data_IF_547930017482
#
_entry.id   IF_547930017482
#
_cell.length_a   1.000
_cell.length_b   1.000
_cell.length_c   1.000
_cell.angle_alpha   90.00
_cell.angle_beta   90.00
_cell.angle_gamma   90.00
#
_symmetry.space_group_name_H-M   'P 1'
#
loop_
_entity.id
_entity.type
_entity.pdbx_description
1 polymer ?
#
# COMPACT_ATOMS: atom_id res chain seq x y z
N UNK A 1 -30.86 -49.02 15.41
CA UNK A 1 -30.64 -47.23 15.32
C UNK A 1 -29.11 -46.93 14.90
N UNK A 2 -28.95 -46.63 14.19
CA UNK A 2 -27.32 -46.11 14.07
C UNK A 2 -27.24 -44.72 13.55
N UNK A 3 -27.43 -43.44 14.75
CA UNK A 3 -26.98 -41.99 14.61
C UNK A 3 -26.07 -41.49 13.97
N UNK A 4 -25.97 -41.09 12.81
CA UNK A 4 -24.92 -40.60 11.74
C UNK A 4 -25.08 -39.49 12.15
N UNK A 5 -23.99 -39.04 13.29
CA UNK A 5 -23.67 -37.54 13.82
C UNK A 5 -22.47 -37.46 12.40
N UNK A 6 -23.22 -36.50 11.74
CA UNK A 6 -22.73 -35.00 10.80
C UNK A 6 -21.34 -34.61 11.47
N UNK A 7 -20.27 -34.77 11.43
CA UNK A 7 -18.94 -33.74 11.64
C UNK A 7 -18.95 -32.70 10.85
N UNK A 8 -20.01 -31.79 11.26
CA UNK A 8 -19.20 -30.03 10.74
C UNK A 8 -17.72 -29.85 10.19
N UNK A 9 -17.34 -29.83 9.40
CA UNK A 9 -15.85 -29.38 8.88
C UNK A 9 -15.85 -27.94 9.47
N UNK A 10 -14.90 -27.52 9.83
CA UNK A 10 -14.98 -26.08 10.11
C UNK A 10 -14.81 -25.12 8.89
N UNK A 11 -15.34 -24.57 8.67
CA UNK A 11 -14.77 -23.10 7.58
C UNK A 11 -13.75 -22.83 7.24
N UNK A 12 -13.05 -23.45 6.33
CA UNK A 12 -11.16 -22.91 6.56
C UNK A 12 -11.35 -21.61 6.65
N UNK A 13 -10.99 -20.74 7.35
CA UNK A 13 -9.86 -19.31 7.17
C UNK A 13 -9.18 -19.72 5.93
N UNK A 14 -9.52 -18.79 4.79
CA UNK A 14 -8.27 -18.85 4.17
C UNK A 14 -6.89 -18.38 4.48
N UNK A 15 -5.72 -19.03 5.10
CA UNK A 15 -4.67 -18.58 5.34
C UNK A 15 -3.61 -17.84 4.83
N UNK A 16 -3.17 -17.11 5.01
CA UNK A 16 -1.89 -15.99 4.23
C UNK A 16 -1.50 -17.37 3.08
N UNK A 17 -0.85 -18.24 3.85
CA UNK A 17 -0.28 -18.50 2.52
C UNK A 17 -1.47 -18.92 1.23
N UNK A 18 -2.71 -18.98 1.00
CA UNK A 18 -3.90 -19.03 -0.18
C UNK A 18 -3.76 -17.96 -0.33
N UNK A 19 -3.50 -16.82 0.30
CA UNK A 19 -3.22 -15.30 -0.38
C UNK A 19 -2.58 -15.38 -1.24
N UNK A 20 -1.03 -15.99 -0.49
CA UNK A 20 0.32 -15.80 -1.48
C UNK A 20 0.28 -16.62 -2.42
N UNK A 21 -0.18 -18.09 -2.77
CA UNK A 21 -0.74 -18.90 -3.83
C UNK A 21 -1.14 -18.22 -4.53
N UNK A 22 -2.09 -17.12 -3.91
CA UNK A 22 -2.96 -16.66 -5.44
C UNK A 22 -2.69 -15.84 -6.02
N UNK A 23 -1.80 -14.73 -5.30
CA UNK A 23 -1.06 -13.20 -5.80
C UNK A 23 0.05 -13.10 -6.24
N UNK A 24 1.17 -13.94 -5.13
CA UNK A 24 2.59 -13.67 -5.40
C UNK A 24 3.30 -13.85 -6.90
N UNK A 25 3.82 -13.31 -7.66
CA UNK A 25 4.22 -13.72 -8.89
C UNK A 25 3.85 -13.22 -10.13
N UNK A 26 2.39 -12.93 -9.65
CA UNK A 26 1.34 -12.36 -10.94
C UNK A 26 1.37 -11.29 -11.06
N UNK A 27 0.95 -10.55 -11.96
CA UNK A 27 1.50 -9.08 -12.61
C UNK A 27 0.00 -8.71 -12.45
N UNK A 28 0.11 -7.08 -11.86
CA UNK A 28 -1.06 -6.30 -12.04
C UNK A 28 -0.72 -5.00 -12.81
N UNK A 29 -2.05 -4.41 -13.29
CA UNK A 29 -1.72 -2.87 -13.74
C UNK A 29 -1.92 -2.07 -12.96
N UNK A 30 -1.15 -0.97 -12.08
CA UNK A 30 -1.62 0.00 -11.35
C UNK A 30 -2.76 0.83 -12.33
N UNK A 31 -3.34 1.90 -11.83
CA UNK A 31 -4.55 2.70 -12.05
C UNK A 31 -4.37 4.33 -11.67
N UNK A 32 -3.20 4.20 -10.87
CA UNK A 32 -2.36 5.23 -9.99
C UNK A 32 -1.22 5.46 -9.77
N UNK A 33 -0.68 6.52 -9.89
CA UNK A 33 0.90 6.88 -9.56
C UNK A 33 1.10 6.37 -7.79
N UNK A 34 2.16 4.82 -7.73
CA UNK A 34 2.15 4.73 -6.17
C UNK A 34 3.52 5.22 -6.33
N UNK A 35 3.71 5.42 -4.59
CA UNK A 35 4.92 6.10 -4.52
C UNK A 35 5.92 5.50 -3.47
N UNK A 36 7.12 6.10 -3.93
CA UNK A 36 8.78 4.94 -3.94
C UNK A 36 8.92 4.49 -1.89
N UNK A 37 8.10 4.38 -1.47
CA UNK A 37 8.24 3.89 0.39
C UNK A 37 7.45 2.72 0.45
N UNK A 38 8.32 2.45 1.62
CA UNK A 38 7.42 1.25 2.44
C UNK A 38 5.97 1.71 3.03
N UNK A 39 5.80 2.39 2.76
CA UNK A 39 4.50 3.26 3.87
C UNK A 39 3.07 3.25 2.23
N UNK A 40 3.33 3.05 1.35
CA UNK A 40 2.99 2.97 0.31
C UNK A 40 1.95 3.66 0.13
N UNK A 41 0.35 2.96 0.02
CA UNK A 41 -0.85 3.78 -0.34
C UNK A 41 -1.92 2.70 0.72
N UNK A 42 -2.47 3.88 1.52
CA UNK A 42 -3.28 3.05 2.71
C UNK A 42 -4.83 3.09 2.25
N UNK A 43 -5.50 1.64 2.43
CA UNK A 43 -6.48 1.59 1.32
C UNK A 43 -7.69 1.11 2.62
N UNK A 44 -8.34 1.77 3.02
CA UNK A 44 -9.31 1.33 4.34
C UNK A 44 -10.63 0.62 3.32
N UNK A 45 -10.58 -0.61 3.65
CA UNK A 45 -11.37 -1.41 3.24
C UNK A 45 -13.13 -1.25 3.39
N UNK A 46 -13.62 -0.73 5.02
CA UNK A 46 -14.25 -0.66 5.32
C UNK A 46 -14.71 0.98 5.52
N UNK A 47 -14.31 1.82 4.58
CA UNK A 47 -14.45 3.06 4.90
C UNK A 47 -15.40 3.47 3.99
N UNK A 48 -16.18 4.88 3.96
CA UNK A 48 -16.79 5.65 2.76
C UNK A 48 -15.84 6.07 2.22
N UNK A 49 -14.60 6.39 2.60
CA UNK A 49 -13.56 6.94 1.77
C UNK A 49 -12.62 6.05 1.84
N UNK A 50 -12.25 5.17 0.55
CA UNK A 50 -11.50 4.06 1.25
C UNK A 50 -9.85 4.88 1.28
N UNK A 51 -9.57 5.59 0.85
CA UNK A 51 -8.32 6.59 0.29
C UNK A 51 -8.34 8.12 0.73
N UNK A 52 -7.03 8.30 1.75
CA UNK A 52 -6.91 9.86 2.22
C UNK A 52 -5.92 10.46 1.15
N UNK A 53 -6.32 11.30 -0.07
CA UNK A 53 -6.14 11.81 -0.97
C UNK A 53 -4.92 12.93 -0.21
N UNK A 54 -4.81 13.11 0.36
CA UNK A 54 -4.58 14.51 1.20
C UNK A 54 -2.82 14.19 1.49
N UNK A 55 -2.82 12.89 2.12
CA UNK A 55 -2.10 11.83 2.51
C UNK A 55 -1.19 11.06 1.55
N UNK A 56 -1.72 10.38 0.71
CA UNK A 56 -1.68 10.29 -0.88
C UNK A 56 -0.73 11.43 -1.46
N UNK A 57 -1.25 12.41 -1.75
CA UNK A 57 -0.57 13.83 -2.34
C UNK A 57 0.35 14.18 -1.62
N UNK A 58 0.42 13.89 -0.18
CA UNK A 58 1.76 14.60 0.23
C UNK A 58 2.88 13.42 0.10
N UNK A 59 2.47 12.38 0.14
CA UNK A 59 3.70 11.45 0.43
C UNK A 59 4.04 11.09 -1.03
N UNK A 60 3.00 11.15 -2.63
CA UNK A 60 4.09 11.16 -3.83
C UNK A 60 5.67 12.55 -4.09
N UNK A 61 4.70 13.94 -3.11
CA UNK A 61 5.50 14.90 -3.35
C UNK A 61 6.65 14.43 -2.63
N UNK A 62 7.09 13.76 -1.35
CA UNK A 62 8.22 13.70 -0.40
C UNK A 62 9.23 12.59 -1.33
N UNK A 63 8.47 11.56 -1.41
CA UNK A 63 9.09 9.74 -1.72
C UNK A 63 9.36 10.23 -2.71
N UNK A 64 8.69 11.06 -4.10
CA UNK A 64 8.61 10.52 -5.80
C UNK A 64 7.54 9.39 -5.97
N UNK A 65 7.27 8.81 -7.48
CA UNK A 65 6.61 7.84 -7.97
C UNK A 65 7.81 7.04 -8.29
N UNK A 66 7.33 5.73 -7.53
CA UNK A 66 8.35 4.33 -7.89
C UNK A 66 7.40 3.20 -9.21
N UNK A 67 6.28 3.24 -9.04
CA UNK A 67 5.73 2.87 -10.07
C UNK A 67 4.09 4.28 -10.70
N UNK A 68 3.87 4.25 -12.33
CA UNK A 68 3.23 5.35 -12.54
C UNK A 68 1.85 4.63 -13.03
N UNK A 69 0.80 5.31 -12.91
CA UNK A 69 -0.82 5.00 -13.48
C UNK A 69 -0.44 4.13 -14.79
N UNK A 70 -0.87 3.15 -15.00
CA UNK A 70 -0.63 2.20 -15.98
C UNK A 70 0.48 1.30 -15.93
N UNK A 71 1.17 1.68 -15.46
CA UNK A 71 2.68 0.25 -15.11
C UNK A 71 1.95 -1.22 -14.94
N UNK A 72 2.51 -2.37 -15.41
CA UNK A 72 1.96 -3.28 -15.16
C UNK A 72 3.53 -4.11 -14.42
N UNK A 73 3.48 -4.33 -13.10
CA UNK A 73 3.83 -5.03 -11.86
C UNK A 73 4.11 -6.32 -11.25
N UNK A 74 4.80 -6.64 -11.47
CA UNK A 74 4.28 -8.49 -10.34
C UNK A 74 4.22 -7.52 -9.01
N UNK A 75 3.31 -8.54 -8.19
CA UNK A 75 2.92 -8.96 -6.92
C UNK A 75 4.19 -9.60 -6.12
N UNK A 76 5.18 -8.74 -5.54
CA UNK A 76 6.05 -9.79 -4.59
C UNK A 76 5.47 -10.38 -3.42
N UNK A 77 4.79 -9.80 -2.88
CA UNK A 77 4.83 -10.18 -1.46
C UNK A 77 3.28 -9.86 -1.03
N UNK A 78 2.74 -11.02 -0.39
CA UNK A 78 1.62 -10.88 0.65
C UNK A 78 1.59 -10.63 1.84
N UNK A 79 1.26 -9.90 2.67
CA UNK A 79 1.28 -10.44 4.46
C UNK A 79 0.23 -9.84 4.92
N UNK A 80 -0.34 -10.56 5.90
CA UNK A 80 -1.48 -10.38 6.43
C UNK A 80 -0.60 -10.10 7.79
N UNK A 81 -1.45 -9.10 8.49
CA UNK A 81 -1.30 -8.31 9.83
C UNK A 81 -2.32 -8.62 10.59
N UNK A 82 -2.46 -8.02 12.37
CA UNK A 82 -3.68 -7.76 12.61
C UNK A 82 -4.43 -6.85 12.34
N UNK A 83 -4.39 -5.82 11.64
CA UNK A 83 -4.78 -4.57 11.35
C UNK A 83 -5.18 -4.10 10.04
N UNK A 84 -3.98 -5.14 9.21
CA UNK A 84 -4.12 -4.54 7.40
C UNK A 84 -3.22 -5.69 6.77
N UNK A 85 -3.25 -5.76 5.29
CA UNK A 85 -2.85 -6.52 4.38
C UNK A 85 -1.51 -5.71 3.32
N UNK A 86 -0.79 -6.23 3.75
CA UNK A 86 0.19 -5.34 2.89
C UNK A 86 0.38 -6.47 1.32
N UNK A 87 0.23 -5.92 0.61
CA UNK A 87 -0.10 -5.87 -0.82
C UNK A 87 1.35 -5.47 -2.15
N UNK A 88 2.03 -5.84 -1.67
CA UNK A 88 3.71 -5.23 -2.97
C UNK A 88 3.21 -5.29 -3.94
N UNK A 89 4.63 -4.85 -4.48
CA UNK A 89 4.65 -4.51 -5.69
C UNK A 89 6.22 -4.35 -6.18
N UNK A 90 6.56 -5.10 -7.48
CA UNK A 90 8.34 -4.82 -7.70
C UNK A 90 9.27 -4.38 -6.52
N UNK A 91 8.91 -5.07 -5.64
CA UNK A 91 9.64 -4.74 -4.29
C UNK A 91 9.06 -4.44 -3.18
N UNK A 92 7.95 -4.11 -3.15
CA UNK A 92 7.24 -3.37 -1.58
C UNK A 92 7.53 -2.15 -1.21
N UNK A 93 8.40 -1.43 -1.95
CA UNK A 93 8.79 0.03 -1.52
C UNK A 93 9.90 -0.18 -0.50
N UNK A 94 11.16 1.05 -0.71
CA UNK A 94 12.03 1.09 -0.38
C UNK A 94 11.87 1.71 1.57
N UNK A 95 12.98 1.03 2.11
CA UNK A 95 12.64 1.49 3.81
C UNK A 95 12.05 0.04 4.32
N UNK A 96 12.35 -1.41 3.78
CA UNK A 96 12.05 -2.41 4.21
C UNK A 96 13.61 -3.15 5.37
N UNK A 97 13.24 -4.23 5.81
CA UNK A 97 14.12 -4.26 6.99
C UNK A 97 15.90 -4.39 6.72
N UNK A 98 16.15 -4.05 5.23
CA UNK A 98 17.52 -4.25 5.05
C UNK A 98 17.82 -2.92 4.49
N UNK A 99 17.23 -1.81 4.37
CA UNK A 99 17.29 -0.71 3.59
C UNK A 99 17.71 -0.09 4.46
N UNK A 100 18.75 1.27 4.40
CA UNK A 100 19.40 1.76 4.79
C UNK A 100 18.84 3.53 5.15
N UNK A 101 17.93 3.81 5.68
CA UNK A 101 16.88 4.28 5.53
C UNK A 101 17.66 6.05 5.91
N UNK A 102 18.81 5.63 6.83
CA UNK A 102 19.38 7.40 7.32
C UNK A 102 20.13 8.07 5.79
N UNK A 103 19.50 9.23 6.29
CA UNK A 103 19.97 10.39 5.26
C UNK A 103 21.40 11.16 5.47
N UNK A 104 21.78 10.98 7.01
CA UNK A 104 22.40 11.16 7.05
C UNK A 104 24.00 10.41 7.77
N UNK A 105 25.06 11.03 7.10
CA UNK A 105 26.14 10.06 7.41
C UNK A 105 26.95 11.29 9.08
N UNK A 106 26.98 10.46 10.27
CA UNK A 106 27.50 10.54 11.47
C UNK A 106 29.18 11.03 11.57
N UNK A 107 29.43 12.07 12.22
CA UNK A 107 30.62 12.16 12.01
C UNK A 107 31.56 13.26 13.31
N UNK A 108 31.95 11.97 14.22
CA UNK A 108 32.12 12.71 15.93
C UNK A 108 33.03 13.83 15.68
N UNK A 109 32.89 14.65 16.56
CA UNK A 109 33.72 16.03 16.75
C UNK A 109 35.18 15.79 17.25
N UNK A 110 36.37 16.38 16.45
CA UNK A 110 37.71 16.06 17.11
C UNK A 110 38.05 16.61 18.21
N UNK A 111 38.45 15.21 19.40
CA UNK A 111 38.86 15.34 20.40
C UNK A 111 39.82 16.29 20.82
N UNK A 112 39.64 17.03 21.94
CA UNK A 112 40.99 17.38 23.06
C UNK A 112 41.82 17.00 22.79
N UNK A 113 43.34 17.44 22.16
CA UNK A 113 44.34 16.70 22.48
C UNK A 113 45.24 16.80 23.97
N UNK A 114 45.65 15.88 23.96
CA UNK A 114 46.35 15.67 25.55
C UNK A 114 47.48 17.51 26.04
N UNK A 115 48.15 17.58 24.70
CA UNK A 115 48.30 19.00 25.16
C UNK A 115 47.35 20.09 25.06
N UNK A 116 46.36 19.85 24.59
CA UNK A 116 45.78 21.28 24.83
C UNK A 116 44.71 21.33 26.26
N UNK A 117 44.66 20.02 27.02
CA UNK A 117 44.45 19.67 28.21
C UNK A 117 45.38 19.81 29.35
N UNK A 118 46.59 19.66 28.72
CA UNK A 118 47.58 20.52 29.82
C UNK A 118 48.04 22.00 30.13
N UNK A 119 47.56 22.56 28.83
CA UNK A 119 47.71 23.76 28.62
C UNK A 119 46.31 24.62 30.03
N UNK A 120 45.22 23.83 29.61
CA UNK A 120 44.18 23.97 30.13
C UNK A 120 44.41 24.40 31.92
N UNK A 121 45.08 23.07 32.09
CA UNK A 121 45.71 23.47 33.77
C UNK A 121 46.63 23.77 34.00
N UNK A 122 47.40 23.79 33.12
CA UNK A 122 48.67 25.13 33.87
C UNK A 122 48.80 26.52 33.82
N UNK A 123 47.57 26.55 32.71
CA UNK A 123 46.91 28.56 32.85
C UNK A 123 46.31 28.54 33.84
N UNK A 124 45.95 27.58 34.56
CA UNK A 124 45.07 27.61 35.86
C UNK A 124 45.96 28.12 37.45
N UNK A 125 47.12 27.30 36.65
CA UNK A 125 48.30 27.58 38.28
C UNK A 125 49.38 28.34 37.72
N UNK A 126 49.05 29.38 36.64
CA UNK A 126 50.23 29.72 35.87
C UNK A 126 50.08 31.24 37.18
N UNK A 127 50.98 31.82 37.61
CA UNK A 127 51.27 33.24 38.36
C UNK A 127 51.79 34.35 37.37
N UNK A 128 52.71 33.93 36.47
CA UNK A 128 53.70 34.92 35.63
C UNK A 128 52.73 35.39 34.46
N UNK A 129 51.92 36.46 34.67
CA UNK A 129 51.38 36.89 33.34
C UNK A 129 51.74 36.72 31.67
N UNK A 130 52.71 36.93 31.72
CA UNK A 130 53.86 37.03 30.26
C UNK A 130 53.89 35.39 29.85
N UNK A 131 54.35 34.58 31.32
CA UNK A 131 54.00 33.17 30.54
C UNK A 131 52.30 32.44 30.10
N UNK A 132 51.79 33.01 31.16
CA UNK A 132 50.15 32.76 31.16
C UNK A 132 49.99 33.21 29.87
N UNK A 133 49.87 34.55 29.59
CA UNK A 133 49.86 35.07 27.85
C UNK A 133 50.37 34.46 26.79
N UNK A 134 51.48 33.79 27.12
CA UNK A 134 51.90 32.65 25.76
C UNK A 134 51.22 31.21 25.60
N UNK A 135 50.87 30.84 26.86
CA UNK A 135 50.18 29.21 27.00
C UNK A 135 48.22 29.96 26.31
N UNK A 136 48.14 30.85 26.81
CA UNK A 136 46.70 31.08 26.10
C UNK A 136 46.82 31.31 24.49
N UNK A 137 47.73 32.09 23.94
CA UNK A 137 48.11 31.66 23.10
C UNK A 137 47.70 30.34 21.88
N UNK A 138 48.60 29.63 22.78
CA UNK A 138 49.18 28.44 22.22
C UNK A 138 48.03 27.75 22.36
N UNK A 139 46.84 27.34 23.62
CA UNK A 139 45.78 26.89 24.09
C UNK A 139 44.57 27.41 22.67
N UNK A 140 44.60 28.74 22.34
CA UNK A 140 43.68 29.48 21.27
C UNK A 140 43.67 28.89 19.78
N UNK A 141 45.30 28.87 19.72
CA UNK A 141 45.87 28.09 17.93
C UNK A 141 45.40 26.85 18.35
N UNK A 142 45.56 25.78 18.88
CA UNK A 142 45.24 24.39 19.28
C UNK A 142 43.37 24.45 19.30
N UNK A 143 42.88 25.52 19.98
CA UNK A 143 41.21 25.51 19.77
C UNK A 143 40.50 26.04 18.29
N UNK A 144 41.23 26.31 17.69
CA UNK A 144 41.41 27.40 16.19
C UNK A 144 41.53 26.04 15.61
N UNK A 145 42.89 25.14 15.33
CA UNK A 145 42.81 24.15 14.45
C UNK A 145 42.16 22.78 14.65
N UNK A 146 41.66 22.63 15.57
CA UNK A 146 40.11 21.64 16.19
C UNK A 146 38.82 21.37 15.45
N UNK A 147 38.44 23.35 15.52
CA UNK A 147 37.30 24.15 15.03
C UNK A 147 37.48 23.79 13.81
N UNK A 148 38.43 23.99 12.96
CA UNK A 148 38.99 24.32 11.79
C UNK A 148 38.71 22.81 11.04
N UNK A 149 39.01 21.92 11.71
CA UNK A 149 38.79 20.30 11.25
C UNK A 149 37.85 19.91 11.60
N UNK A 150 37.24 20.25 12.89
CA UNK A 150 35.38 20.06 13.14
C UNK A 150 34.53 20.90 12.14
N UNK A 151 35.02 21.67 11.01
CA UNK A 151 34.54 22.58 10.39
C UNK A 151 34.54 21.63 9.03
N UNK A 152 35.94 20.83 8.42
CA UNK A 152 35.90 20.20 7.36
C UNK A 152 35.38 18.77 7.65
N UNK A 153 35.27 18.52 8.34
CA UNK A 153 34.74 17.51 8.88
C UNK A 153 32.99 17.38 8.77
N UNK A 154 32.54 17.90 9.51
CA UNK A 154 31.36 18.47 8.82
C UNK A 154 31.01 18.86 7.39
N UNK A 155 31.56 19.23 6.80
CA UNK A 155 31.81 19.72 4.59
C UNK A 155 31.66 18.41 4.12
N UNK A 156 32.71 17.51 4.67
CA UNK A 156 32.38 16.13 4.56
C UNK A 156 30.82 15.42 4.76
N UNK A 157 30.83 15.72 5.67
CA UNK A 157 29.89 14.83 6.14
C UNK A 157 28.72 15.57 5.65
N UNK A 158 28.38 16.65 5.17
CA UNK A 158 27.25 17.59 4.50
C UNK A 158 26.96 16.95 3.04
N UNK A 159 28.31 16.42 2.33
CA UNK A 159 28.74 16.40 1.19
C UNK A 159 28.02 14.81 0.66
N UNK A 160 29.12 14.17 1.97
CA UNK A 160 28.40 12.84 1.63
C UNK A 160 26.64 12.73 2.24
N UNK A 161 26.07 12.94 2.99
CA UNK A 161 24.74 12.83 3.44
C UNK A 161 23.75 13.38 1.95
N UNK A 162 24.48 14.73 1.21
CA UNK A 162 23.80 14.73 -0.14
C UNK A 162 23.90 13.79 -1.05
N UNK A 163 25.18 13.59 -1.06
CA UNK A 163 25.69 12.01 -2.25
C UNK A 163 24.55 11.06 -1.26
N UNK A 164 24.04 10.58 -0.24
CA UNK A 164 23.50 9.51 0.21
C UNK A 164 22.02 9.60 -0.21
N UNK A 165 21.72 11.07 0.41
CA UNK A 165 20.41 11.08 -0.44
C UNK A 165 19.62 10.90 -1.50
N UNK A 166 20.89 11.18 -2.47
CA UNK A 166 20.45 11.21 -3.87
C UNK A 166 20.51 9.37 -4.27
N UNK A 167 21.30 8.45 -3.70
CA UNK A 167 21.24 7.20 -3.74
C UNK A 167 20.73 6.13 -3.00
N UNK A 168 19.52 6.59 -2.08
CA UNK A 168 18.47 6.32 -1.36
C UNK A 168 17.54 6.51 -2.12
N UNK A 169 17.50 8.38 -2.98
CA UNK A 169 16.16 8.53 -3.84
C UNK A 169 15.93 8.23 -5.29
N UNK A 170 17.46 7.42 -5.59
CA UNK A 170 17.61 6.07 -6.98
C UNK A 170 16.99 5.15 -6.41
N UNK A 171 17.36 4.48 -5.02
CA UNK A 171 17.04 3.28 -5.12
C UNK A 171 15.01 3.08 -4.65
N UNK A 172 14.70 4.02 -4.12
CA UNK A 172 13.68 4.24 -3.51
C UNK A 172 12.96 3.95 -4.94
N UNK A 173 13.00 4.54 -6.14
CA UNK A 173 12.41 4.67 -7.18
C UNK A 173 12.96 3.14 -7.89
N UNK A 174 13.40 2.98 -8.22
CA UNK A 174 13.76 0.50 -8.17
C UNK A 174 12.77 -0.19 -6.77
N UNK A 175 12.56 0.45 -6.12
CA UNK A 175 12.36 -0.26 -4.69
C UNK A 175 11.18 -1.40 -4.74
N UNK A 176 10.04 -0.50 -5.94
CA UNK A 176 8.50 -1.14 -5.94
C UNK A 176 7.92 -0.32 -5.19
N UNK A 177 6.47 -0.19 -4.77
CA UNK A 177 5.76 0.19 -3.71
C UNK A 177 4.43 -0.59 -3.47
N UNK A 178 3.80 -0.54 -2.21
CA UNK A 178 2.74 -1.49 -1.80
C UNK A 178 1.12 -0.52 -1.70
N UNK A 179 -0.17 -1.64 -1.05
CA UNK A 179 -1.44 -0.84 -0.62
C UNK A 179 -0.87 -1.77 0.56
N UNK A 180 -1.42 -0.61 1.87
CA UNK A 180 -2.06 -1.43 2.87
C UNK A 180 -3.42 -1.49 3.36
N UNK A 181 -4.24 -2.61 2.81
CA UNK A 181 -5.34 -2.88 2.93
C UNK A 181 -5.42 -3.09 4.68
N UNK A 182 -6.69 -1.61 4.68
CA UNK A 182 -6.79 -1.44 6.31
C UNK A 182 -8.02 -1.64 6.84
N UNK A 183 -8.37 -2.15 7.74
CA UNK A 183 -9.66 -2.55 8.53
C UNK A 183 -9.55 -2.34 9.89
N UNK A 184 -10.63 -1.97 10.25
CA UNK A 184 -11.10 -1.04 11.60
C UNK A 184 -11.13 -1.72 12.86
N UNK A 185 -11.59 -3.39 12.06
CA UNK A 185 -11.75 -4.16 13.59
C UNK A 185 -10.99 -5.12 13.31
N UNK A 186 -9.71 -5.58 12.68
CA UNK A 186 -8.63 -5.97 12.37
C UNK A 186 -9.26 -6.57 10.98
N UNK A 187 -8.11 -7.88 10.58
CA UNK A 187 -8.46 -8.28 9.27
C UNK A 187 -9.61 -9.58 9.60
N UNK A 188 -10.32 -9.70 8.62
CA UNK A 188 -11.52 -10.34 8.76
C UNK A 188 -10.60 -12.44 8.60
N UNK A 189 -10.97 -13.44 9.50
CA UNK A 189 -10.34 -14.21 9.35
C UNK A 189 -10.91 -15.57 8.17
N UNK A 190 -11.56 -14.38 7.37
CA UNK A 190 -12.04 -15.95 6.22
C UNK A 190 -11.81 -14.67 4.96
N UNK A 191 -10.85 -14.00 5.24
CA UNK A 191 -10.20 -12.91 3.90
C UNK A 191 -10.12 -13.60 2.67
N UNK A 192 -10.29 -13.52 1.35
CA UNK A 192 -10.23 -14.15 0.13
C UNK A 192 -9.58 -13.10 -0.45
N UNK A 193 -8.91 -13.88 -1.79
CA UNK A 193 -8.25 -13.25 -3.00
C UNK A 193 -9.65 -12.45 -3.64
N UNK A 194 -10.82 -12.55 -3.30
CA UNK A 194 -11.86 -11.81 -4.39
C UNK A 194 -12.14 -10.77 -3.37
N UNK A 195 -12.01 -10.62 -1.66
CA UNK A 195 -12.03 -9.55 -0.66
C UNK A 195 -11.03 -8.64 -1.02
N UNK A 196 -9.55 -8.99 -1.24
CA UNK A 196 -8.39 -7.98 -1.74
C UNK A 196 -8.81 -7.27 -3.52
N UNK A 197 -9.21 -7.93 -4.48
CA UNK A 197 -9.41 -7.35 -5.44
C UNK A 197 -10.42 -6.46 -5.30
N UNK A 198 -11.59 -6.82 -4.57
CA UNK A 198 -12.62 -5.80 -4.38
C UNK A 198 -12.33 -4.57 -3.90
N UNK A 199 -11.08 -4.72 -2.74
CA UNK A 199 -10.51 -3.67 -2.35
C UNK A 199 -10.13 -2.77 -3.13
N UNK A 200 -9.28 -3.22 -4.10
CA UNK A 200 -7.81 -2.24 -4.90
C UNK A 200 -8.61 -2.36 -6.22
N UNK A 201 -9.86 -3.20 -6.88
CA UNK A 201 -10.01 -2.89 -8.04
C UNK A 201 -10.19 -1.56 -8.71
N UNK A 202 -10.53 -0.67 -7.92
CA UNK A 202 -10.36 1.38 -8.44
C UNK A 202 -9.50 1.66 -8.52
N UNK A 203 -8.37 0.93 -7.78
CA UNK A 203 -6.89 1.76 -8.08
C UNK A 203 -5.84 0.54 -8.50
N UNK A 204 -6.40 -0.79 -8.96
CA UNK A 204 -5.26 -1.87 -9.78
C UNK A 204 -6.27 -2.97 -10.51
N UNK A 205 -5.83 -2.87 -11.75
CA UNK A 205 -6.43 -3.85 -12.21
C UNK A 205 -5.81 -5.35 -12.20
N UNK A 206 -6.35 -6.70 -12.51
CA UNK A 206 -6.11 -7.99 -12.43
C UNK A 206 -6.38 -8.61 -13.71
N UNK A 207 -5.34 -8.22 -14.73
CA UNK A 207 -5.70 -9.07 -15.75
C UNK A 207 -5.70 -10.69 -15.87
N UNK A 208 -4.93 -11.40 -14.58
CA UNK A 208 -5.18 -13.00 -14.75
C UNK A 208 -6.41 -12.94 -13.59
N UNK A 209 -7.02 -12.38 -13.34
CA UNK A 209 -9.01 -12.63 -12.49
C UNK A 209 -9.74 -12.95 -14.00
N UNK A 210 -9.18 -12.44 -15.26
CA UNK A 210 -9.90 -13.16 -16.55
C UNK A 210 -9.24 -14.34 -16.58
N UNK A 211 -8.68 -14.59 -16.62
CA UNK A 211 -7.68 -15.85 -17.06
C UNK A 211 -7.69 -17.17 -16.36
N UNK A 212 -8.28 -17.11 -14.93
CA UNK A 212 -9.11 -18.33 -14.42
C UNK A 212 -10.13 -18.45 -14.58
N UNK A 213 -11.00 -18.25 -15.46
CA UNK A 213 -12.23 -19.02 -16.42
C UNK A 213 -12.07 -19.53 -17.57
N UNK A 214 -10.64 -20.36 -17.73
CA UNK A 214 -10.26 -21.07 -18.86
C UNK A 214 -9.63 -22.23 -18.19
N UNK A 215 -9.74 -23.56 -17.90
CA UNK A 215 -9.55 -24.71 -18.31
C UNK A 215 -9.50 -24.95 -19.63
N UNK A 216 -8.71 -25.34 -20.29
CA UNK A 216 -8.24 -25.46 -21.49
C UNK A 216 -9.64 -26.00 -22.72
N UNK A 217 -9.07 -25.40 -23.87
CA UNK A 217 -9.91 -25.92 -25.07
C UNK A 217 -9.22 -27.26 -25.29
N UNK A 218 -10.23 -28.13 -25.03
CA UNK A 218 -10.80 -29.55 -25.53
C UNK A 218 -12.68 -29.51 -25.96
N UNK A 219 -12.49 -29.81 -26.70
CA UNK A 219 -14.33 -30.48 -27.41
C UNK A 219 -15.36 -30.12 -26.44
N UNK A 220 -16.54 -29.00 -27.40
CA UNK A 220 -17.43 -29.41 -27.08
C UNK A 220 -18.24 -30.86 -27.55
N UNK A 221 -18.92 -31.62 -26.82
CA UNK A 221 -20.48 -31.05 -26.73
C UNK A 221 -20.91 -31.30 -25.34
N UNK A 222 -22.62 -30.86 -24.97
CA UNK A 222 -23.61 -31.12 -24.30
C UNK A 222 -24.15 -30.46 -23.76
N UNK A 223 -25.10 -29.69 -23.59
CA UNK A 223 -25.38 -29.06 -22.64
C UNK A 223 -26.32 -29.63 -21.19
N UNK A 224 -25.68 -29.08 -20.32
CA UNK A 224 -26.53 -29.87 -18.85
C UNK A 224 -27.19 -28.57 -18.55
N UNK A 225 -28.43 -27.82 -18.11
CA UNK A 225 -29.12 -27.20 -17.13
C UNK A 225 -28.20 -26.37 -16.46
N UNK A 226 -27.72 -25.32 -16.31
CA UNK A 226 -27.63 -23.84 -15.16
C UNK A 226 -29.47 -24.09 -14.32
N UNK A 227 -29.33 -24.71 -13.49
CA UNK A 227 -30.28 -24.34 -12.47
C UNK A 227 -30.73 -22.49 -11.57
N UNK A 228 -31.50 -22.05 -11.98
CA UNK A 228 -31.81 -20.67 -11.41
C UNK A 228 -30.06 -19.85 -10.23
N UNK A 229 -29.79 -18.93 -10.72
CA UNK A 229 -29.31 -18.16 -9.61
C UNK A 229 -29.96 -17.21 -8.87
N UNK A 230 -30.39 -17.95 -7.53
CA UNK A 230 -31.31 -17.38 -6.75
C UNK A 230 -31.06 -16.15 -6.08
N UNK A 231 -31.55 -15.00 -7.12
CA UNK A 231 -31.65 -13.34 -6.88
C UNK A 231 -30.58 -12.38 -6.79
N UNK A 232 -30.70 -11.07 -6.71
CA UNK A 232 -29.42 -10.13 -7.11
C UNK A 232 -28.68 -10.15 -6.37
N UNK A 233 -27.88 -9.97 -7.07
CA UNK A 233 -26.13 -9.49 -6.31
C UNK A 233 -25.66 -8.53 -6.87
N UNK A 234 -24.57 -7.76 -6.36
CA UNK A 234 -23.47 -6.52 -6.62
C UNK A 234 -22.83 -6.97 -7.69
N UNK A 235 -22.66 -6.33 -8.75
CA UNK A 235 -21.90 -6.63 -9.63
C UNK A 235 -22.63 -7.51 -10.63
N UNK A 236 -23.78 -7.67 -10.66
CA UNK A 236 -24.65 -8.13 -11.81
C UNK A 236 -24.45 -7.52 -12.74
N UNK A 237 -24.26 -7.85 -13.77
CA UNK A 237 -24.41 -6.67 -15.10
C UNK A 237 -26.05 -6.58 -15.71
N UNK A 238 -26.40 -5.34 -16.45
CA UNK A 238 -27.76 -5.02 -17.23
C UNK A 238 -28.46 -5.72 -17.91
N UNK A 239 -27.60 -6.97 -18.01
CA UNK A 239 -27.52 -7.94 -18.80
C UNK A 239 -28.11 -9.28 -18.05
N UNK A 240 -27.30 -9.34 -17.10
CA UNK A 240 -27.61 -10.83 -16.00
C UNK A 240 -28.57 -10.38 -15.64
N UNK A 241 -29.24 -9.02 -15.48
CA UNK A 241 -30.39 -8.72 -14.54
C UNK A 241 -31.13 -8.90 -15.14
N UNK A 242 -31.23 -9.08 -16.47
CA UNK A 242 -32.37 -8.97 -17.72
C UNK A 242 -32.60 -10.70 -17.54
N UNK A 243 -31.67 -11.28 -17.87
CA UNK A 243 -32.25 -12.92 -17.78
C UNK A 243 -32.17 -13.72 -16.84
N UNK A 244 -31.87 -12.81 -15.80
CA UNK A 244 -32.47 -13.33 -14.13
C UNK A 244 -33.95 -13.22 -13.73
N UNK A 245 -33.96 -11.71 -14.08
CA UNK A 245 -35.56 -11.26 -13.78
C UNK A 245 -36.14 -10.34 -14.56
N UNK A 246 -36.17 -10.90 -15.90
CA UNK A 246 -36.39 -10.19 -17.05
C UNK A 246 -36.89 -8.83 -17.04
N UNK A 247 -37.46 -8.06 -18.34
CA UNK A 247 -37.56 -6.64 -18.44
C UNK A 247 -38.47 -6.05 -17.14
N UNK A 248 -37.21 -4.65 -16.37
CA UNK A 248 -38.08 -3.99 -15.37
C UNK A 248 -39.52 -3.18 -16.16
N UNK A 249 -40.22 -3.50 -15.03
CA UNK A 249 -41.74 -2.12 -14.99
C UNK A 249 -41.29 -0.91 -14.94
N UNK A 250 -40.36 -0.30 -14.65
CA UNK A 250 -39.39 0.93 -14.29
C UNK A 250 -38.22 1.43 -14.53
N UNK A 251 -37.42 2.14 -15.20
CA UNK A 251 -36.03 2.47 -15.51
C UNK A 251 -36.66 4.36 -15.32
N UNK A 252 -35.06 4.48 -15.06
CA UNK A 252 -34.62 5.90 -14.24
C UNK A 252 -33.16 6.22 -14.65
N UNK A 253 -33.05 7.08 -15.77
CA UNK A 253 -31.58 7.75 -15.46
C UNK A 253 -31.20 8.82 -15.12
N UNK A 254 -30.06 8.69 -14.30
CA UNK A 254 -29.81 9.92 -13.99
C UNK A 254 -27.77 9.65 -14.04
N UNK A 255 -27.27 11.53 -13.76
CA UNK A 255 -25.55 11.54 -14.25
C UNK A 255 -25.41 12.06 -12.66
N UNK A 256 -24.28 11.09 -12.22
CA UNK A 256 -24.20 10.92 -11.26
C UNK A 256 -22.23 11.81 -11.49
N UNK A 257 -21.85 12.87 -11.85
CA UNK A 257 -20.76 13.87 -12.13
C UNK A 257 -20.64 13.41 -13.69
N UNK A 258 -19.91 11.96 -14.07
CA UNK A 258 -19.67 11.52 -15.08
C UNK A 258 -19.98 10.27 -15.76
N UNK A 259 -20.91 9.54 -14.51
CA UNK A 259 -21.29 8.27 -14.75
C UNK A 259 -22.76 8.18 -14.66
N UNK A 260 -23.14 7.73 -15.45
CA UNK A 260 -24.50 7.12 -15.22
C UNK A 260 -24.98 6.19 -14.95
N UNK A 261 -26.21 6.55 -14.16
CA UNK A 261 -26.66 5.79 -12.96
C UNK A 261 -28.55 5.40 -13.33
N UNK A 262 -28.63 4.30 -13.46
CA UNK A 262 -29.94 3.55 -13.93
C UNK A 262 -31.00 3.54 -13.00
N UNK A 263 -31.78 3.37 -12.40
CA UNK A 263 -32.62 3.00 -11.33
C UNK A 263 -33.33 2.39 -11.92
N UNK A 264 -33.66 0.50 -11.60
CA UNK A 264 -34.88 -0.16 -12.41
C UNK A 264 -35.21 -1.03 -11.47
N UNK A 265 -36.35 -1.23 -11.80
CA UNK A 265 -37.53 -1.88 -10.84
C UNK A 265 -37.73 -3.29 -11.46
N UNK A 266 -37.88 -4.55 -10.76
CA UNK A 266 -38.04 -5.79 -11.54
C UNK A 266 -38.95 -6.07 -10.46
N UNK A 267 -40.07 -6.93 -11.33
CA UNK A 267 -41.09 -8.03 -10.37
C UNK A 267 -40.88 -9.55 -10.54
N UNK A 268 -40.64 -9.89 -9.89
CA UNK A 268 -40.39 -11.67 -9.86
C UNK A 268 -41.05 -12.12 -8.47
N UNK A 269 -41.74 -13.48 -8.99
CA UNK A 269 -42.02 -14.56 -7.71
C UNK A 269 -42.54 -13.75 -6.88
N UNK A 270 -43.66 -12.64 -6.78
CA UNK A 270 -44.33 -11.66 -5.79
C UNK A 270 -43.10 -10.67 -4.89
N UNK A 271 -41.96 -10.84 -5.40
CA UNK A 271 -41.54 -9.77 -5.09
C UNK A 271 -40.91 -8.78 -6.29
N UNK A 272 -40.87 -7.57 -5.67
CA UNK A 272 -40.37 -5.95 -5.77
C UNK A 272 -39.00 -6.14 -5.79
N UNK A 273 -38.29 -5.60 -7.04
CA UNK A 273 -36.53 -5.70 -6.72
C UNK A 273 -36.35 -4.31 -7.16
N UNK A 274 -35.84 -3.13 -6.25
CA UNK A 274 -34.99 -1.85 -6.88
C UNK A 274 -33.60 -1.85 -7.19
N UNK A 275 -32.94 -1.54 -7.87
CA UNK A 275 -31.73 -1.78 -8.46
C UNK A 275 -31.03 -0.47 -8.97
N UNK A 276 -29.70 -0.22 -8.88
CA UNK A 276 -28.88 0.92 -9.11
C UNK A 276 -28.44 -0.12 -9.52
N UNK A 277 -27.81 1.19 -11.38
CA UNK A 277 -26.64 0.08 -12.00
C UNK A 277 -26.02 1.33 -12.30
N UNK A 278 -24.44 1.13 -12.06
CA UNK A 278 -23.58 2.41 -12.95
C UNK A 278 -22.94 1.77 -13.61
N UNK A 279 -22.84 2.51 -14.78
CA UNK A 279 -22.46 2.47 -16.47
C UNK A 279 -22.56 0.79 -16.35
N UNK A 280 -24.28 0.19 -16.15
CA UNK A 280 -24.58 -1.33 -16.43
C UNK A 280 -24.45 -2.07 -15.36
N UNK A 281 -23.50 -2.08 -14.49
CA UNK A 281 -23.22 -3.36 -13.52
C UNK A 281 -24.08 -2.33 -11.54
N UNK A 282 -24.87 -3.29 -11.31
CA UNK A 282 -25.70 -3.43 -10.31
C UNK A 282 -24.92 -3.20 -8.73
N UNK A 283 -24.77 -2.17 -8.41
CA UNK A 283 -24.02 -1.74 -6.97
C UNK A 283 -24.98 -1.48 -5.93
N UNK A 284 -25.81 -1.93 -6.00
CA UNK A 284 -27.00 -1.49 -5.04
C UNK A 284 -28.30 -2.55 -5.34
N UNK A 285 -28.76 -2.82 -4.62
CA UNK A 285 -30.61 -3.50 -4.50
C UNK A 285 -30.83 -3.23 -3.14
N UNK A 286 -32.72 -3.63 -3.32
CA UNK A 286 -33.40 -3.25 -2.23
C UNK A 286 -34.63 -4.89 -2.75
N UNK A 287 -35.24 -5.44 -1.91
CA UNK A 287 -35.64 -6.13 -1.90
C UNK A 287 -37.48 -6.25 -1.15
N UNK A 288 -38.14 -5.68 -1.83
CA UNK A 288 -39.58 -5.82 -0.94
C UNK A 288 -40.76 -6.82 -1.59
N UNK A 289 -41.48 -7.14 -0.45
CA UNK A 289 -42.83 -8.02 -0.75
C UNK A 289 -43.72 -7.40 -1.68
N UNK A 290 -44.16 -7.68 -2.54
CA UNK A 290 -45.25 -6.97 -2.99
C UNK A 290 -46.57 -6.64 -2.23
#
# INVERSE_FOLDING_TARGET
MACATLLALPAHAQSEAALKDYFEGKTVVVKMDMPATQEGVDVYADARRPIDFGAYSARLKSTGIALKSGESVMITRIRVKDKLIEFQLGGGGYGTFSDDTSTSVYVPSATKSTREKNLERDIKNETDSARKRRMQSDLDNLRRDRENEDRRNRAVAETASEQKKQRIAEQRLHGGSRFNIRYQNGVPAGVTPGGIMAALVEYVEFPFADKVVRPGKETAPAAVARGPASGPRKGMTWQDALDAFGQPEKTADRMEGKLKVTTATFSKDDQRIEAEFVEGVLIRYSISSR
#
